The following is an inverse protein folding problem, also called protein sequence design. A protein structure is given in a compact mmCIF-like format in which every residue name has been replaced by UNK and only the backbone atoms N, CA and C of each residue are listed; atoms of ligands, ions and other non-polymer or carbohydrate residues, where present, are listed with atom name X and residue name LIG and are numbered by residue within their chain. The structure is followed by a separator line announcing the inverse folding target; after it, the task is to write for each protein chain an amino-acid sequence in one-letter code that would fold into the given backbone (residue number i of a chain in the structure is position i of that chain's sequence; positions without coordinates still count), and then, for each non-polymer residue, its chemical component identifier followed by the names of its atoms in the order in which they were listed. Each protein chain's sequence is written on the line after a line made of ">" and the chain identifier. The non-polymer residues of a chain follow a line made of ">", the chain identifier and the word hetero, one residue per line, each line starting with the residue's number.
data_IF_583286043310
#
_entry.id   IF_583286043310
#
_cell.length_a   1.000
_cell.length_b   1.000
_cell.length_c   1.000
_cell.angle_alpha   90.00
_cell.angle_beta   90.00
_cell.angle_gamma   90.00
#
_symmetry.space_group_name_H-M   'P 1'
#
loop_
_entity.id
_entity.type
_entity.pdbx_description
1 polymer ?
#
# COMPACT_ATOMS: atom_id res chain seq x y z
N UNK A 1 -29.73 -40.09 -11.60
CA UNK A 1 -29.27 -40.77 -12.96
C UNK A 1 -29.72 -39.69 -14.26
N UNK A 2 -29.06 -39.06 -14.49
CA UNK A 2 -29.38 -38.22 -15.71
C UNK A 2 -30.68 -38.26 -16.59
N UNK A 3 -31.37 -36.98 -16.61
CA UNK A 3 -31.47 -36.15 -17.88
C UNK A 3 -31.89 -34.96 -17.79
N UNK A 4 -31.05 -33.92 -18.02
CA UNK A 4 -31.12 -32.22 -19.01
C UNK A 4 -32.48 -32.63 -19.96
N UNK A 5 -33.40 -31.86 -19.98
CA UNK A 5 -34.26 -31.52 -21.11
C UNK A 5 -33.57 -30.16 -21.43
N UNK A 6 -33.87 -30.01 -22.87
CA UNK A 6 -32.63 -29.21 -24.11
C UNK A 6 -33.73 -27.90 -24.34
N UNK A 7 -34.04 -27.01 -24.11
CA UNK A 7 -34.73 -26.12 -24.93
C UNK A 7 -34.38 -25.21 -25.96
N UNK A 8 -34.07 -25.16 -27.36
CA UNK A 8 -33.82 -24.31 -28.49
C UNK A 8 -34.43 -24.23 -29.02
N UNK A 9 -34.26 -22.34 -28.91
CA UNK A 9 -35.36 -21.31 -29.67
C UNK A 9 -34.61 -20.35 -29.89
N UNK A 10 -33.74 -19.86 -30.32
CA UNK A 10 -33.83 -18.93 -31.24
C UNK A 10 -34.31 -17.60 -31.52
N UNK A 11 -33.40 -16.58 -31.03
CA UNK A 11 -33.24 -15.33 -31.85
C UNK A 11 -34.48 -14.84 -32.55
N UNK A 12 -35.05 -13.65 -32.30
CA UNK A 12 -35.38 -12.35 -32.97
C UNK A 12 -35.34 -11.12 -32.74
N UNK A 13 -34.19 -10.07 -33.43
CA UNK A 13 -33.78 -9.10 -33.32
C UNK A 13 -35.25 -7.78 -33.43
N UNK A 14 -35.35 -7.22 -33.08
CA UNK A 14 -36.41 -6.37 -33.30
C UNK A 14 -35.69 -5.03 -33.04
N UNK A 15 -35.50 -4.02 -33.61
CA UNK A 15 -34.67 -2.87 -33.62
C UNK A 15 -36.33 -2.11 -33.37
N UNK A 16 -36.29 -1.38 -32.30
CA UNK A 16 -37.24 -0.29 -32.06
C UNK A 16 -36.19 1.37 -31.55
N UNK A 17 -36.21 1.64 -32.15
CA UNK A 17 -35.33 3.01 -31.78
C UNK A 17 -35.84 3.73 -29.95
N UNK A 18 -34.65 4.58 -29.48
CA UNK A 18 -35.04 5.53 -28.50
C UNK A 18 -35.94 6.98 -28.51
N UNK A 19 -36.98 6.93 -27.53
CA UNK A 19 -36.62 8.19 -26.65
C UNK A 19 -37.92 8.44 -26.56
N UNK A 20 -38.05 9.29 -25.33
CA UNK A 20 -39.32 9.47 -24.75
C UNK A 20 -38.85 9.74 -23.31
N UNK A 21 -38.78 11.28 -22.73
CA UNK A 21 -38.00 11.85 -21.50
C UNK A 21 -38.44 11.72 -19.87
N UNK A 22 -37.60 11.90 -19.43
CA UNK A 22 -37.97 12.40 -18.14
C UNK A 22 -38.59 11.57 -17.27
N UNK A 23 -38.12 10.57 -16.88
CA UNK A 23 -38.26 10.56 -15.21
C UNK A 23 -37.60 9.45 -14.82
N UNK A 24 -36.19 9.13 -13.64
CA UNK A 24 -35.31 8.51 -13.37
C UNK A 24 -33.99 9.64 -13.21
N UNK A 25 -34.10 10.85 -12.43
CA UNK A 25 -33.15 10.95 -11.79
C UNK A 25 -32.20 10.53 -10.92
N UNK A 26 -33.17 9.49 -9.87
CA UNK A 26 -33.24 9.37 -8.43
C UNK A 26 -33.30 7.94 -7.92
N UNK A 27 -32.60 7.17 -8.87
CA UNK A 27 -31.90 5.60 -8.59
C UNK A 27 -30.88 5.62 -9.14
N UNK A 28 -29.83 6.67 -9.77
CA UNK A 28 -28.61 6.59 -10.48
C UNK A 28 -27.74 6.90 -9.28
N UNK A 29 -28.46 7.91 -8.60
CA UNK A 29 -27.31 8.69 -6.92
C UNK A 29 -27.37 7.48 -5.83
N UNK A 30 -28.14 6.72 -6.22
CA UNK A 30 -28.01 5.27 -4.65
C UNK A 30 -27.01 4.50 -4.94
N UNK A 31 -26.50 3.96 -5.99
CA UNK A 31 -25.76 3.31 -6.79
C UNK A 31 -24.15 3.87 -6.38
N UNK A 32 -24.09 5.38 -6.59
CA UNK A 32 -23.12 5.63 -6.56
C UNK A 32 -22.24 5.58 -4.83
N UNK A 33 -23.35 5.89 -4.02
CA UNK A 33 -22.90 6.09 -2.85
C UNK A 33 -23.20 5.00 -2.01
N UNK A 34 -23.35 3.37 -2.27
CA UNK A 34 -22.97 1.98 -1.96
C UNK A 34 -21.15 2.08 -2.25
N UNK A 35 -20.59 2.29 -3.23
CA UNK A 35 -19.27 2.22 -3.20
C UNK A 35 -18.68 3.30 -2.61
N UNK A 36 -18.80 3.98 -2.05
CA UNK A 36 -17.97 5.03 -1.03
C UNK A 36 -17.95 3.83 0.33
N UNK A 37 -17.28 2.81 -0.07
CA UNK A 37 -16.24 2.53 0.80
C UNK A 37 -15.67 3.04 1.95
N UNK A 38 -16.16 3.73 3.03
CA UNK A 38 -15.46 4.17 4.39
C UNK A 38 -13.87 4.55 4.46
N UNK A 39 -13.76 5.27 3.39
CA UNK A 39 -11.98 5.42 3.93
C UNK A 39 -11.72 6.26 4.89
N UNK A 40 -11.05 5.83 5.92
CA UNK A 40 -10.71 6.51 6.76
C UNK A 40 -8.71 6.58 6.93
N UNK A 41 -8.55 7.85 6.38
CA UNK A 41 -7.21 7.95 7.15
C UNK A 41 -6.81 7.68 8.46
N UNK A 42 -5.32 6.89 8.00
CA UNK A 42 -4.85 6.62 9.52
C UNK A 42 -3.41 6.93 9.30
N UNK A 43 -3.30 7.40 10.74
CA UNK A 43 -1.64 8.27 11.55
C UNK A 43 -1.43 7.75 11.53
N UNK A 44 0.26 7.73 10.59
CA UNK A 44 1.60 7.36 11.33
C UNK A 44 3.25 7.95 11.30
N UNK A 45 3.77 7.50 11.71
CA UNK A 45 5.05 8.22 11.86
C UNK A 45 5.92 7.96 11.13
N UNK A 46 7.54 8.64 10.08
CA UNK A 46 8.08 7.85 9.47
C UNK A 46 9.08 7.86 10.41
N UNK A 47 9.55 6.54 10.65
CA UNK A 47 10.73 6.58 11.46
C UNK A 47 12.12 7.14 10.75
N UNK A 48 13.07 7.48 11.11
CA UNK A 48 14.46 7.79 11.06
C UNK A 48 15.69 6.90 11.67
N UNK A 49 16.51 7.15 11.38
CA UNK A 49 18.06 7.03 11.36
C UNK A 49 18.25 5.22 11.05
N UNK A 50 17.37 4.82 10.36
CA UNK A 50 17.19 3.37 10.29
C UNK A 50 18.02 3.01 8.59
N UNK A 51 18.47 1.50 8.37
CA UNK A 51 19.30 1.27 7.27
C UNK A 51 18.72 0.07 7.44
N UNK A 52 18.78 -0.81 6.09
CA UNK A 52 18.90 -2.11 5.53
C UNK A 52 19.55 -3.05 5.48
N UNK A 53 20.07 -4.18 6.42
CA UNK A 53 20.96 -4.57 6.48
C UNK A 53 21.58 -5.29 5.50
N UNK A 54 23.05 -5.09 5.52
CA UNK A 54 24.04 -5.82 4.24
C UNK A 54 23.45 -7.49 3.38
N UNK A 55 22.67 -8.46 4.39
CA UNK A 55 22.40 -9.34 4.39
C UNK A 55 21.47 -9.41 3.56
N UNK A 56 20.00 -8.46 3.69
CA UNK A 56 19.26 -8.35 2.45
C UNK A 56 19.93 -8.03 1.06
N UNK A 57 18.61 -9.22 0.42
CA UNK A 57 19.49 -8.94 -0.98
C UNK A 57 18.13 -9.69 -2.11
N UNK A 58 17.47 -7.82 -2.70
CA UNK A 58 16.03 -8.37 -3.15
C UNK A 58 16.19 -7.54 -4.47
N UNK A 59 15.83 -8.39 -5.41
CA UNK A 59 15.90 -8.14 -6.68
C UNK A 59 14.31 -7.26 -7.17
N UNK A 60 13.51 -6.82 -6.21
CA UNK A 60 12.48 -6.06 -6.21
C UNK A 60 12.05 -5.10 -4.92
N UNK A 61 11.35 -4.34 -5.15
CA UNK A 61 10.95 -4.00 -3.86
C UNK A 61 10.17 -4.72 -3.05
N UNK A 62 10.13 -4.78 -2.00
CA UNK A 62 9.47 -5.80 -0.65
C UNK A 62 8.57 -4.74 0.02
N UNK A 63 7.57 -5.11 0.16
CA UNK A 63 6.58 -4.36 1.19
C UNK A 63 6.32 -5.36 2.50
N UNK A 64 6.74 -4.79 3.70
CA UNK A 64 6.38 -5.48 4.96
C UNK A 64 5.56 -5.01 5.83
N UNK A 65 5.19 -5.65 5.85
CA UNK A 65 4.18 -5.58 7.58
C UNK A 65 4.59 -6.32 8.31
N UNK A 66 5.40 -5.51 9.63
CA UNK A 66 6.17 -6.11 10.73
C UNK A 66 5.27 -5.72 11.89
N UNK A 67 5.58 -6.43 12.84
CA UNK A 67 5.06 -6.97 14.47
C UNK A 67 5.30 -7.18 15.16
N UNK A 68 6.78 -7.23 14.96
CA UNK A 68 8.04 -7.87 15.79
C UNK A 68 8.88 -7.24 16.12
N UNK A 69 9.95 -7.44 16.84
CA UNK A 69 11.00 -6.56 17.07
C UNK A 69 12.18 -7.48 16.72
N UNK A 70 11.80 -8.75 16.54
CA UNK A 70 12.86 -9.18 15.58
C UNK A 70 13.09 -9.49 14.30
N UNK A 71 11.61 -9.40 13.58
CA UNK A 71 11.17 -9.13 12.33
C UNK A 71 11.84 -8.03 11.73
N UNK A 72 11.73 -6.91 13.00
CA UNK A 72 11.98 -5.68 12.61
C UNK A 72 13.62 -5.77 12.15
N UNK A 73 14.44 -6.39 13.11
CA UNK A 73 16.10 -6.63 13.13
C UNK A 73 16.06 -7.30 11.92
N UNK A 74 15.57 -8.23 11.83
CA UNK A 74 16.04 -9.16 10.70
C UNK A 74 16.20 -8.24 9.15
N UNK A 75 15.37 -7.48 9.33
CA UNK A 75 15.62 -6.40 8.11
C UNK A 75 16.42 -4.75 8.17
N UNK A 76 16.61 -4.36 9.50
CA UNK A 76 16.91 -2.86 9.48
C UNK A 76 17.84 -2.90 10.47
N UNK A 77 18.76 -2.25 10.65
CA UNK A 77 19.56 -1.56 11.44
C UNK A 77 19.84 0.15 11.61
N UNK A 78 20.42 0.08 12.72
CA UNK A 78 20.31 1.88 13.64
C UNK A 78 21.53 2.48 12.77
N UNK A 79 21.30 3.35 12.55
CA UNK A 79 22.45 4.15 12.22
C UNK A 79 22.09 5.77 13.00
N UNK A 80 23.05 5.40 14.33
CA UNK A 80 23.12 6.43 15.18
C UNK A 80 24.40 7.38 14.88
N UNK A 81 24.08 8.76 14.40
CA UNK A 81 24.67 9.76 14.22
C UNK A 81 25.09 10.29 15.49
N UNK A 82 26.31 11.31 15.64
CA UNK A 82 26.43 12.18 16.83
C UNK A 82 25.42 13.51 16.70
N UNK A 83 24.91 13.98 18.14
CA UNK A 83 23.84 14.91 18.53
C UNK A 83 22.43 14.74 18.40
N UNK A 84 21.97 15.10 18.55
CA UNK A 84 20.18 15.16 19.68
C UNK A 84 19.17 14.55 18.35
N UNK A 85 19.32 14.64 16.86
CA UNK A 85 18.24 14.21 15.98
C UNK A 85 19.07 13.01 15.52
N UNK A 86 20.29 12.58 15.73
CA UNK A 86 21.25 11.03 15.54
C UNK A 86 20.43 10.10 16.09
N UNK A 87 19.41 9.81 17.01
CA UNK A 87 19.05 9.06 17.48
C UNK A 87 17.59 8.49 16.52
N UNK A 88 17.47 6.83 16.95
CA UNK A 88 16.77 6.28 15.84
C UNK A 88 15.25 6.97 16.57
N UNK A 89 14.69 6.59 15.94
CA UNK A 89 13.00 6.98 15.92
C UNK A 89 12.35 5.39 16.96
N UNK A 90 12.60 5.49 18.53
CA UNK A 90 12.05 4.41 19.13
C UNK A 90 10.58 3.63 18.62
N UNK A 91 10.52 2.25 17.98
CA UNK A 91 9.28 1.66 17.56
C UNK A 91 9.38 0.71 19.26
N UNK A 92 7.92 0.79 19.47
CA UNK A 92 7.71 0.05 20.54
C UNK A 92 6.22 -0.96 20.48
N UNK A 93 6.76 -1.89 19.77
CA UNK A 93 5.92 -3.09 18.71
C UNK A 93 4.86 -3.90 19.53
N UNK A 94 4.61 -3.61 20.93
CA UNK A 94 3.58 -3.47 22.62
C UNK A 94 2.20 -2.68 21.31
N UNK A 95 2.49 -1.27 21.57
CA UNK A 95 1.73 -0.13 21.16
C UNK A 95 1.55 0.09 19.51
N UNK A 96 2.63 -0.06 18.59
CA UNK A 96 2.37 0.05 17.42
C UNK A 96 3.12 -1.28 16.38
N UNK A 97 2.80 -1.43 15.25
CA UNK A 97 3.24 -2.29 14.04
C UNK A 97 3.93 -1.34 13.18
N UNK A 98 4.83 -1.92 12.13
CA UNK A 98 5.65 -1.38 11.25
C UNK A 98 4.99 -1.89 10.10
N UNK A 99 4.89 -0.43 8.81
CA UNK A 99 5.02 -0.67 7.31
C UNK A 99 6.22 -0.42 6.50
N UNK A 100 6.93 -0.95 5.99
CA UNK A 100 8.27 -0.68 5.22
C UNK A 100 8.21 -1.27 4.24
N UNK A 101 9.06 0.00 3.19
CA UNK A 101 8.87 -0.63 1.79
C UNK A 101 10.68 -0.41 1.72
N UNK A 102 10.99 -1.76 1.02
CA UNK A 102 13.09 -2.28 1.31
C UNK A 102 12.80 -2.10 -0.29
N UNK A 103 13.86 -1.25 -1.23
CA UNK A 103 13.86 -1.07 -2.10
C UNK A 103 15.37 -1.95 -2.78
N UNK A 104 15.06 -2.21 -4.42
CA UNK A 104 16.38 -3.27 -4.47
C UNK A 104 18.10 -2.09 -4.66
N UNK A 105 19.20 -2.82 -4.21
CA UNK A 105 20.31 -1.91 -4.23
C UNK A 105 20.50 -1.21 -5.59
N UNK A 106 20.85 0.14 -5.65
CA UNK A 106 20.88 1.05 -6.60
C UNK A 106 22.00 1.98 -6.39
N UNK A 107 21.91 2.76 -7.36
CA UNK A 107 23.27 3.58 -7.67
C UNK A 107 22.96 4.97 -7.78
N UNK A 108 21.39 4.88 -7.69
CA UNK A 108 20.85 6.14 -8.53
C UNK A 108 19.88 6.81 -7.12
N UNK A 109 20.00 7.71 -6.92
CA UNK A 109 19.00 8.64 -6.06
C UNK A 109 18.03 7.61 -5.79
N UNK A 110 17.04 7.02 -4.64
CA UNK A 110 15.92 6.21 -4.98
C UNK A 110 15.72 6.50 -3.62
N UNK A 111 14.24 7.30 -3.69
CA UNK A 111 12.93 6.82 -2.40
C UNK A 111 11.58 6.57 -2.60
N UNK A 112 11.04 6.22 -1.53
CA UNK A 112 9.76 6.64 -1.53
C UNK A 112 8.82 7.75 -0.61
N UNK A 113 7.75 7.70 -1.85
CA UNK A 113 6.68 9.03 -1.23
C UNK A 113 5.48 8.41 -0.69
N UNK A 114 4.74 8.67 0.44
CA UNK A 114 3.66 8.41 0.56
C UNK A 114 2.91 9.04 0.40
N UNK A 115 1.91 8.48 -0.62
CA UNK A 115 1.01 9.27 -1.22
C UNK A 115 -0.58 9.53 -0.49
N UNK A 116 -0.76 7.70 0.36
CA UNK A 116 -1.93 8.22 1.52
C UNK A 116 -1.99 6.50 1.90
N UNK A 117 -2.33 6.95 3.30
CA UNK A 117 -2.82 5.45 4.33
C UNK A 117 -3.76 5.40 4.33
N UNK A 118 -4.81 4.39 4.32
CA UNK A 118 -6.68 4.48 4.66
C UNK A 118 -6.72 3.06 5.06
N UNK A 119 -7.66 3.29 5.76
CA UNK A 119 -8.33 2.34 6.30
C UNK A 119 -9.68 1.57 5.21
N UNK A 120 -9.37 0.73 4.25
CA UNK A 120 -10.83 0.25 3.74
C UNK A 120 -11.34 -0.96 3.87
N UNK A 121 -12.74 -1.05 5.25
CA UNK A 121 -13.13 -2.15 5.22
C UNK A 121 -12.07 -2.77 6.44
N UNK A 122 -11.73 -4.28 6.12
CA UNK A 122 -11.00 -5.36 6.85
C UNK A 122 -9.25 -5.20 6.53
N UNK A 123 -9.02 -3.95 5.56
CA UNK A 123 -7.86 -3.70 5.08
C UNK A 123 -6.69 -2.22 5.06
N UNK A 124 -5.79 -2.04 5.42
CA UNK A 124 -5.14 -0.85 5.31
C UNK A 124 -4.84 -1.07 3.46
N UNK A 125 -4.65 0.38 2.99
CA UNK A 125 -4.14 0.18 1.59
C UNK A 125 -3.21 1.67 1.59
N UNK A 126 -1.62 1.26 1.74
CA UNK A 126 -0.94 2.06 1.45
C UNK A 126 -0.66 2.37 -0.19
N UNK A 127 -0.47 3.93 -0.65
CA UNK A 127 -0.30 3.81 -1.83
C UNK A 127 0.86 4.82 -1.94
N UNK A 128 2.40 4.99 -2.85
CA UNK A 128 3.34 4.86 -2.61
C UNK A 128 3.87 5.30 -4.53
N UNK A 129 4.60 6.87 -4.10
CA UNK A 129 5.03 6.61 -5.55
C UNK A 129 7.31 6.39 -4.95
N UNK A 130 7.22 5.67 -6.36
CA UNK A 130 9.14 5.63 -6.30
C UNK A 130 9.51 7.09 -6.99
N UNK A 131 10.54 7.22 -6.28
CA UNK A 131 11.28 8.96 -6.65
C UNK A 131 12.36 8.25 -7.28
N UNK A 132 13.48 8.31 -7.94
CA UNK A 132 14.26 8.00 -8.84
C UNK A 132 15.23 8.40 -9.85
N UNK A 133 16.93 9.46 -9.17
CA UNK A 133 17.36 9.71 -10.30
C UNK A 133 17.28 9.48 -11.38
N UNK A 134 17.63 10.16 -12.99
CA UNK A 134 18.41 9.35 -14.14
C UNK A 134 19.52 9.34 -13.96
N UNK A 135 20.51 9.74 -12.96
CA UNK A 135 22.19 9.87 -12.72
C UNK A 135 22.43 9.09 -12.32
N UNK A 136 23.33 8.00 -12.31
CA UNK A 136 24.12 7.36 -11.32
C UNK A 136 24.73 8.00 -10.24
N UNK A 137 25.17 7.67 -9.20
CA UNK A 137 25.88 8.30 -7.98
C UNK A 137 27.42 7.40 -7.72
N UNK A 138 28.56 7.59 -7.56
CA UNK A 138 29.81 6.90 -7.01
C UNK A 138 29.46 5.74 -6.05
N UNK A 139 28.34 5.92 -5.24
CA UNK A 139 28.02 4.82 -4.04
C UNK A 139 26.80 3.97 -4.55
N UNK A 140 26.80 2.80 -3.53
CA UNK A 140 25.51 1.91 -3.57
C UNK A 140 24.72 2.38 -2.80
N UNK A 141 23.18 2.38 -2.78
CA UNK A 141 22.34 2.60 -1.69
C UNK A 141 21.22 1.34 -1.78
N UNK A 142 20.57 1.17 -0.20
CA UNK A 142 19.79 -0.05 -0.10
C UNK A 142 18.26 1.19 0.51
N UNK A 143 17.85 1.62 -0.25
CA UNK A 143 16.82 2.89 -0.46
C UNK A 143 15.49 2.12 0.96
N UNK A 144 14.84 2.53 1.82
CA UNK A 144 14.03 2.08 2.91
C UNK A 144 12.98 3.41 2.82
N UNK A 145 12.08 3.43 3.23
CA UNK A 145 10.62 3.77 4.09
C UNK A 145 10.14 2.89 4.97
N UNK A 146 10.14 3.66 6.26
CA UNK A 146 9.53 2.72 7.79
C UNK A 146 8.74 3.92 8.18
N UNK A 147 7.36 2.95 8.10
CA UNK A 147 6.10 4.18 8.81
C UNK A 147 5.85 3.17 10.10
N UNK A 148 5.38 3.80 11.30
CA UNK A 148 4.98 3.50 12.54
C UNK A 148 3.83 3.82 12.69
N UNK A 149 2.97 2.57 12.78
CA UNK A 149 1.69 2.60 13.03
C UNK A 149 0.79 2.43 14.38
N UNK A 150 -0.04 3.03 14.74
CA UNK A 150 -0.68 2.67 16.12
C UNK A 150 -1.08 1.39 15.91
N UNK A 151 -0.73 0.28 16.62
CA UNK A 151 -1.69 -0.81 16.79
C UNK A 151 -3.18 -1.21 17.06
N UNK A 152 -3.80 -0.19 17.32
CA UNK A 152 -5.28 0.09 17.30
C UNK A 152 -5.82 0.30 15.79
N UNK A 153 -5.08 0.20 14.66
CA UNK A 153 -5.57 0.38 13.09
C UNK A 153 -5.06 -0.93 12.67
N UNK A 154 -4.29 -1.75 13.32
CA UNK A 154 -3.87 -3.20 12.87
C UNK A 154 -4.78 -4.27 12.34
N UNK A 155 -4.51 -4.11 10.97
CA UNK A 155 -5.04 -4.74 9.81
C UNK A 155 -4.48 -5.68 8.58
N UNK A 156 -4.80 -6.51 7.95
CA UNK A 156 -4.05 -6.73 6.70
C UNK A 156 -3.90 -5.58 6.03
N UNK A 157 -2.46 -5.92 5.34
CA UNK A 157 -2.10 -4.11 4.38
C UNK A 157 -1.88 -4.49 3.03
N UNK A 158 -2.51 -3.82 1.91
CA UNK A 158 -2.01 -3.60 1.15
C UNK A 158 -1.41 -2.44 0.31
N UNK A 159 -0.24 -2.93 -0.47
CA UNK A 159 0.59 -1.83 -1.23
C UNK A 159 0.59 -1.73 -2.17
N UNK A 160 0.01 -0.40 -2.91
CA UNK A 160 -0.58 0.22 -4.25
C UNK A 160 1.26 1.15 -4.82
N UNK A 161 1.68 0.34 -5.89
CA UNK A 161 3.02 1.42 -6.19
C UNK A 161 1.61 2.29 -7.14
N UNK A 162 1.89 3.69 -7.21
CA UNK A 162 1.27 4.64 -7.96
C UNK A 162 2.33 5.63 -8.97
#
# INVERSE_FOLDING_TARGET
>A
MKRNTWILVVLAIVLTSCNIGNTNKIAIEEVKEMEKVMTKDVPYIEAKNYFVLNTIENAKVESLRITSQDHFESYFGTATTMGEQGTPTPIDFKKSFVLALVGQRTERDTSFEINRLVEKGDILELSYTIKQSGENRSFTIHPCLILVVDKTNEKDVRFIAE
#
